data_IF_701377281212
#
_entry.id   IF_701377281212
#
_cell.length_a   1.000
_cell.length_b   1.000
_cell.length_c   1.000
_cell.angle_alpha   90.00
_cell.angle_beta   90.00
_cell.angle_gamma   90.00
#
_symmetry.space_group_name_H-M   'P 1'
#
loop_
_entity.id
_entity.type
_entity.pdbx_description
1 polymer ?
#
# COMPACT_ATOMS: atom_id res chain seq x y z
N UNK A 1 -34.38 11.55 91.73
CA UNK A 1 -33.56 10.66 91.60
C UNK A 1 -33.86 9.82 90.27
N UNK A 2 -33.28 9.26 89.95
CA UNK A 2 -31.98 7.36 90.07
C UNK A 2 -33.26 7.06 90.46
N UNK A 3 -33.66 5.50 89.67
CA UNK A 3 -32.51 4.20 89.05
C UNK A 3 -33.80 3.63 88.54
N UNK A 4 -33.58 2.48 87.46
CA UNK A 4 -32.62 1.98 87.32
C UNK A 4 -33.27 1.61 85.80
N UNK A 5 -31.98 0.90 84.53
CA UNK A 5 -31.25 -0.43 84.34
C UNK A 5 -31.77 -1.28 84.34
N UNK A 6 -31.71 -2.33 83.02
CA UNK A 6 -31.28 -3.81 83.06
C UNK A 6 -32.65 -3.66 81.76
N UNK A 7 -31.79 -4.67 80.65
CA UNK A 7 -30.77 -5.66 80.04
C UNK A 7 -31.75 -7.26 80.17
N UNK A 8 -31.32 -8.10 79.21
CA UNK A 8 -30.49 -8.27 78.08
C UNK A 8 -30.81 -9.29 77.47
N UNK A 9 -30.03 -9.56 76.13
CA UNK A 9 -30.09 -10.60 75.59
C UNK A 9 -30.99 -11.03 74.51
N UNK A 10 -31.21 -11.36 73.46
CA UNK A 10 -30.85 -12.69 72.79
C UNK A 10 -30.22 -12.74 71.60
N UNK A 11 -29.19 -13.90 71.32
CA UNK A 11 -28.33 -13.99 70.30
C UNK A 11 -28.74 -15.09 69.30
N UNK A 12 -27.66 -14.94 67.78
CA UNK A 12 -28.10 -16.27 67.12
C UNK A 12 -29.46 -16.77 65.69
N UNK A 13 -28.80 -16.63 65.25
CA UNK A 13 -28.70 -17.37 63.99
C UNK A 13 -28.63 -16.49 62.65
N UNK A 14 -27.71 -16.21 61.11
CA UNK A 14 -26.73 -16.95 60.84
C UNK A 14 -27.68 -18.00 59.48
N UNK A 15 -26.67 -18.13 58.84
CA UNK A 15 -27.18 -18.52 57.51
C UNK A 15 -28.45 -17.75 56.11
N UNK A 16 -28.53 -17.43 54.82
CA UNK A 16 -27.39 -18.24 54.22
C UNK A 16 -27.04 -16.71 53.61
N UNK A 17 -25.58 -17.33 52.80
CA UNK A 17 -25.03 -16.28 51.66
C UNK A 17 -25.92 -15.66 50.65
N UNK A 18 -26.22 -15.11 49.82
CA UNK A 18 -26.17 -14.48 48.76
C UNK A 18 -25.55 -12.83 48.52
N UNK A 19 -24.79 -13.08 47.21
CA UNK A 19 -23.83 -12.11 47.02
C UNK A 19 -24.96 -10.87 46.22
N UNK A 20 -24.81 -9.27 46.86
CA UNK A 20 -25.21 -8.35 45.61
C UNK A 20 -24.32 -7.14 45.81
N UNK A 21 -23.69 -6.34 45.32
CA UNK A 21 -23.32 -5.02 45.80
C UNK A 21 -23.51 -3.84 44.95
N UNK A 22 -24.58 -3.43 44.92
CA UNK A 22 -25.05 -2.12 44.31
C UNK A 22 -24.90 -0.95 45.59
N UNK A 23 -24.73 0.51 45.12
CA UNK A 23 -24.61 1.17 43.41
C UNK A 23 -23.68 1.67 43.00
N UNK A 24 -23.66 1.62 41.41
CA UNK A 24 -22.32 2.50 41.01
C UNK A 24 -23.48 2.23 39.35
N UNK A 25 -23.56 3.77 40.01
CA UNK A 25 -24.93 4.61 39.13
C UNK A 25 -23.91 4.78 37.22
N UNK A 26 -24.39 4.26 36.59
CA UNK A 26 -24.44 4.77 35.13
C UNK A 26 -22.96 4.98 34.61
N UNK A 27 -22.05 3.75 34.66
CA UNK A 27 -21.12 3.00 34.09
C UNK A 27 -21.35 2.26 32.96
N UNK A 28 -21.95 3.22 32.19
CA UNK A 28 -22.53 2.37 30.75
C UNK A 28 -21.49 1.81 29.68
N UNK A 29 -22.11 0.50 29.34
CA UNK A 29 -20.61 -0.48 29.24
C UNK A 29 -20.74 -0.13 27.66
N UNK A 30 -19.54 0.97 27.05
CA UNK A 30 -18.70 0.20 25.88
C UNK A 30 -18.71 -1.14 25.90
N UNK A 31 -19.96 -1.49 25.27
CA UNK A 31 -19.64 -2.88 24.78
C UNK A 31 -19.34 -2.90 23.06
N UNK A 32 -18.93 -1.87 22.69
CA UNK A 32 -18.41 -1.91 21.75
C UNK A 32 -16.91 -2.93 22.04
N UNK A 33 -17.74 -4.04 21.78
CA UNK A 33 -16.29 -5.38 21.21
C UNK A 33 -16.09 -5.00 19.80
N UNK A 34 -14.78 -4.99 19.77
CA UNK A 34 -14.19 -4.77 18.15
C UNK A 34 -14.22 -5.48 17.19
N UNK A 35 -15.21 -4.95 16.84
CA UNK A 35 -16.04 -4.61 15.24
C UNK A 35 -14.94 -3.83 14.72
N UNK A 36 -13.99 -3.92 14.44
CA UNK A 36 -12.89 -3.34 13.65
C UNK A 36 -14.09 -2.51 12.22
N UNK A 37 -13.90 -0.94 12.42
CA UNK A 37 -14.86 -0.60 11.67
C UNK A 37 -15.09 -1.11 10.37
N UNK A 38 -15.55 -2.04 9.43
CA UNK A 38 -16.03 -2.32 8.35
C UNK A 38 -17.06 -1.57 7.23
N UNK A 39 -16.42 -0.51 7.42
CA UNK A 39 -17.07 0.71 6.27
C UNK A 39 -16.50 0.07 4.97
N UNK A 40 -17.59 -1.10 4.61
CA UNK A 40 -17.48 -1.24 2.87
C UNK A 40 -16.69 -0.51 2.00
N UNK A 41 -15.96 -1.12 1.38
CA UNK A 41 -15.83 -0.60 0.11
C UNK A 41 -16.36 -1.00 -1.37
N UNK A 42 -16.64 0.66 -2.04
CA UNK A 42 -17.31 0.25 -3.39
C UNK A 42 -16.81 0.27 -4.19
N UNK A 43 -16.72 -0.35 -5.61
CA UNK A 43 -16.21 -0.24 -6.48
C UNK A 43 -16.81 1.09 -7.54
N UNK A 44 -17.88 1.99 -7.01
CA UNK A 44 -17.90 3.49 -7.72
C UNK A 44 -17.20 4.45 -7.33
N UNK A 45 -16.53 4.92 -8.85
CA UNK A 45 -15.68 6.03 -8.68
C UNK A 45 -16.27 7.15 -7.88
N UNK A 46 -15.80 7.83 -6.87
CA UNK A 46 -16.57 8.74 -6.06
C UNK A 46 -16.08 10.17 -7.05
N UNK A 47 -17.00 10.71 -7.81
CA UNK A 47 -17.13 12.27 -8.83
C UNK A 47 -15.86 13.37 -8.37
N UNK A 48 -15.47 13.25 -7.16
CA UNK A 48 -14.26 14.33 -6.55
C UNK A 48 -12.53 13.74 -7.06
N UNK A 49 -12.97 12.11 -7.92
CA UNK A 49 -11.91 11.09 -8.14
C UNK A 49 -12.21 11.20 -9.36
N UNK A 50 -12.90 11.18 -10.28
CA UNK A 50 -13.19 10.91 -11.53
C UNK A 50 -12.71 11.75 -12.55
N UNK A 51 -12.17 11.53 -13.11
CA UNK A 51 -10.95 12.46 -14.41
C UNK A 51 -9.01 11.63 -14.54
N UNK A 52 -8.51 12.40 -15.24
CA UNK A 52 -7.30 12.50 -15.28
C UNK A 52 -6.44 12.95 -14.39
N UNK A 53 -5.52 12.65 -13.47
CA UNK A 53 -4.98 13.06 -12.51
C UNK A 53 -3.32 12.86 -13.36
N UNK A 54 -2.27 14.34 -13.50
CA UNK A 54 -1.92 14.69 -13.52
C UNK A 54 -0.42 14.41 -12.44
N UNK A 55 0.70 13.52 -12.44
CA UNK A 55 1.54 13.88 -11.51
C UNK A 55 2.74 14.57 -11.84
N UNK A 56 3.99 14.09 -10.73
CA UNK A 56 5.25 14.90 -11.79
C UNK A 56 5.85 13.79 -12.69
N UNK A 57 5.56 12.76 -11.99
CA UNK A 57 6.11 11.27 -13.30
C UNK A 57 5.36 10.07 -13.61
N UNK A 58 3.80 10.89 -13.49
CA UNK A 58 3.25 9.71 -14.49
C UNK A 58 1.89 10.40 -14.43
N UNK A 59 0.63 9.73 -14.94
CA UNK A 59 -0.65 10.43 -14.88
C UNK A 59 -1.58 8.76 -14.61
N UNK A 60 -2.26 9.45 -13.70
CA UNK A 60 -3.30 7.96 -12.80
C UNK A 60 -5.17 8.63 -13.75
N UNK A 61 -5.60 7.45 -14.01
CA UNK A 61 -7.23 7.33 -14.63
C UNK A 61 -7.49 6.68 -13.85
N UNK A 62 -8.75 6.82 -12.86
CA UNK A 62 -9.90 6.04 -12.58
C UNK A 62 -10.90 5.47 -13.06
N UNK A 63 -11.13 4.53 -14.22
CA UNK A 63 -12.17 3.90 -15.47
C UNK A 63 -12.80 2.75 -14.80
N UNK A 64 -13.65 3.23 -15.07
CA UNK A 64 -14.79 1.81 -14.79
C UNK A 64 -14.96 0.59 -16.57
N UNK A 65 -15.60 -0.17 -16.46
CA UNK A 65 -15.88 -1.00 -17.66
C UNK A 65 -17.34 -1.03 -18.12
N UNK A 66 -17.74 -1.33 -19.18
CA UNK A 66 -19.45 -0.81 -18.95
C UNK A 66 -19.79 -2.13 -18.86
N UNK A 67 -19.09 -3.39 -19.20
CA UNK A 67 -19.75 -4.99 -19.28
C UNK A 67 -19.42 -4.90 -17.73
N UNK A 68 -18.39 -4.19 -16.68
CA UNK A 68 -18.77 -4.85 -15.41
C UNK A 68 -19.14 -4.32 -14.49
N UNK A 69 -20.51 -3.72 -14.47
CA UNK A 69 -21.29 -2.56 -13.51
C UNK A 69 -20.58 -2.46 -11.82
N UNK A 70 -19.66 -3.13 -11.84
CA UNK A 70 -18.83 -3.62 -10.15
C UNK A 70 -17.73 -3.49 -10.12
N UNK A 71 -16.73 -3.13 -11.32
CA UNK A 71 -15.48 -3.21 -11.01
C UNK A 71 -15.22 -1.87 -11.48
N UNK A 72 -13.78 -0.87 -10.66
CA UNK A 72 -13.05 -0.34 -11.19
C UNK A 72 -11.57 -0.39 -10.90
N UNK A 73 -10.90 0.20 -12.20
CA UNK A 73 -9.18 -0.16 -12.43
C UNK A 73 -8.66 1.47 -12.44
N UNK A 74 -7.57 1.28 -11.81
CA UNK A 74 -6.10 2.61 -12.00
C UNK A 74 -5.60 2.42 -13.21
N UNK A 75 -5.81 3.21 -14.68
CA UNK A 75 -4.97 3.10 -15.24
C UNK A 75 -3.67 4.14 -14.55
N UNK A 76 -2.87 3.25 -15.48
CA UNK A 76 -1.37 4.45 -14.67
C UNK A 76 -0.18 4.47 -16.16
N UNK A 77 0.01 5.78 -16.14
CA UNK A 77 0.84 6.01 -17.63
C UNK A 77 1.69 6.67 -16.79
N UNK A 78 3.14 6.45 -17.39
CA UNK A 78 4.41 6.98 -17.00
C UNK A 78 5.69 7.97 -17.85
N UNK A 79 5.94 9.03 -16.76
CA UNK A 79 6.76 9.95 -17.77
C UNK A 79 7.95 9.65 -18.03
N UNK A 80 8.53 8.46 -18.19
CA UNK A 80 9.51 7.61 -18.43
C UNK A 80 10.60 8.33 -18.93
N UNK A 81 11.65 8.12 -18.94
CA UNK A 81 12.93 9.16 -19.73
C UNK A 81 12.84 10.54 -19.48
N UNK A 82 12.37 10.84 -18.29
CA UNK A 82 12.89 12.72 -17.83
C UNK A 82 11.29 13.39 -18.63
N UNK A 83 10.51 12.15 -18.98
CA UNK A 83 9.09 12.50 -19.54
C UNK A 83 9.62 12.75 -21.28
N UNK A 84 10.39 12.20 -21.63
CA UNK A 84 10.47 11.99 -23.04
C UNK A 84 9.87 10.26 -23.90
N UNK A 85 9.29 9.63 -23.12
CA UNK A 85 8.16 8.71 -23.31
C UNK A 85 7.58 8.50 -22.36
N UNK A 86 6.41 8.39 -23.05
CA UNK A 86 5.02 7.95 -21.74
C UNK A 86 4.57 6.58 -22.36
N UNK A 87 4.83 5.59 -21.14
CA UNK A 87 4.78 4.25 -21.69
C UNK A 87 3.12 3.91 -19.97
N UNK A 88 2.00 3.23 -21.60
CA UNK A 88 0.77 3.20 -20.77
C UNK A 88 1.26 1.64 -20.20
N UNK A 89 1.20 2.04 -18.85
CA UNK A 89 1.90 0.86 -17.60
C UNK A 89 1.10 -0.28 -17.12
N UNK A 90 -0.09 0.56 -17.09
CA UNK A 90 -1.66 -0.63 -16.37
C UNK A 90 -2.47 0.55 -16.97
N UNK A 91 -3.27 -0.65 -17.76
CA UNK A 91 -4.89 -0.24 -18.36
C UNK A 91 -5.45 -1.38 -18.17
N UNK A 92 -6.77 -1.11 -18.47
CA UNK A 92 -8.31 -1.96 -18.54
C UNK A 92 -7.76 -2.53 -19.79
N UNK A 93 -8.56 -3.91 -20.01
CA UNK A 93 -8.59 -4.25 -21.80
C UNK A 93 -9.17 -3.40 -22.79
N UNK A 94 -10.43 -2.47 -22.67
CA UNK A 94 -11.37 -1.67 -23.19
C UNK A 94 -10.08 -0.93 -23.58
N UNK A 95 -8.96 -0.60 -23.81
CA UNK A 95 -7.76 0.56 -24.05
C UNK A 95 -7.10 -0.20 -24.90
N UNK A 96 -7.22 -1.47 -24.96
CA UNK A 96 -6.42 -2.12 -25.99
C UNK A 96 -6.73 -1.34 -27.51
N UNK A 97 -7.58 -1.44 -27.89
CA UNK A 97 -8.44 -0.58 -29.34
C UNK A 97 -7.50 0.35 -29.26
N UNK A 98 -7.21 1.52 -28.67
CA UNK A 98 -6.16 2.29 -28.99
C UNK A 98 -4.43 1.52 -28.74
N UNK A 99 -3.65 1.29 -29.76
CA UNK A 99 -2.50 0.75 -29.81
C UNK A 99 -1.59 1.37 -28.95
N UNK A 100 -0.75 0.49 -28.36
CA UNK A 100 0.32 0.69 -27.73
C UNK A 100 1.43 1.04 -28.36
N UNK A 101 2.47 2.20 -28.06
CA UNK A 101 3.95 2.56 -28.35
C UNK A 101 4.09 1.24 -27.52
N UNK A 102 5.22 0.82 -28.16
CA UNK A 102 6.59 0.22 -27.68
C UNK A 102 7.80 0.59 -27.74
N UNK A 103 8.80 0.72 -26.99
CA UNK A 103 10.27 0.71 -26.66
C UNK A 103 10.78 -0.95 -26.17
N UNK A 104 12.14 -0.54 -27.01
CA UNK A 104 12.74 -1.45 -26.50
C UNK A 104 12.64 -2.27 -25.27
N UNK A 105 12.54 -1.48 -24.11
CA UNK A 105 12.72 -1.88 -22.71
C UNK A 105 11.20 -2.06 -22.31
N UNK A 106 10.25 -1.72 -22.84
CA UNK A 106 9.02 -2.12 -22.44
C UNK A 106 8.30 -2.92 -22.61
N UNK A 107 7.80 -3.41 -21.73
CA UNK A 107 6.71 -4.88 -21.86
C UNK A 107 6.18 -5.23 -23.24
N UNK A 108 5.92 -5.97 -24.17
CA UNK A 108 5.25 -6.34 -25.54
C UNK A 108 3.71 -5.95 -25.07
N UNK A 109 3.25 -6.55 -24.12
CA UNK A 109 1.88 -6.78 -23.40
C UNK A 109 1.71 -5.43 -21.83
N UNK A 110 0.67 -5.51 -21.87
CA UNK A 110 0.50 -4.92 -19.95
C UNK A 110 1.00 -5.69 -19.31
N UNK A 111 1.31 -6.20 -17.68
CA UNK A 111 1.80 -7.35 -17.28
C UNK A 111 0.87 -8.55 -17.61
N UNK A 112 1.12 -9.73 -17.92
CA UNK A 112 0.46 -10.74 -18.20
C UNK A 112 1.09 -11.91 -17.86
N UNK A 113 0.94 -12.91 -17.01
CA UNK A 113 1.35 -14.45 -17.28
C UNK A 113 0.28 -15.34 -17.26
N UNK A 114 0.19 -16.39 -18.17
CA UNK A 114 -1.17 -17.19 -18.56
C UNK A 114 -1.48 -18.38 -17.60
N UNK A 115 -1.89 -18.59 -17.46
CA UNK A 115 -2.19 -20.18 -16.43
C UNK A 115 -3.69 -20.23 -16.14
N UNK A 116 -4.89 -20.02 -16.87
CA UNK A 116 -6.31 -20.46 -16.79
C UNK A 116 -6.77 -19.52 -15.45
N UNK A 117 -8.24 -19.06 -15.94
CA UNK A 117 -8.94 -18.38 -14.89
C UNK A 117 -8.52 -17.25 -13.77
N UNK A 118 -7.67 -15.89 -14.59
CA UNK A 118 -8.24 -14.87 -13.82
C UNK A 118 -7.86 -13.69 -14.58
N UNK A 119 -7.96 -12.11 -14.85
CA UNK A 119 -7.42 -11.61 -15.55
C UNK A 119 -6.41 -10.74 -14.92
N UNK A 120 -5.50 -11.28 -14.44
CA UNK A 120 -4.26 -10.79 -13.33
C UNK A 120 -3.46 -10.11 -13.54
N UNK A 121 -3.84 -8.75 -14.97
CA UNK A 121 -2.80 -7.83 -15.38
C UNK A 121 -3.10 -6.48 -14.91
N UNK A 122 -4.20 -6.16 -14.17
CA UNK A 122 -4.97 -4.85 -13.90
C UNK A 122 -4.38 -4.50 -11.87
N UNK A 123 -4.53 -3.33 -11.95
CA UNK A 123 -4.87 -2.53 -10.89
C UNK A 123 -6.32 -2.42 -10.50
N UNK A 124 -7.05 -3.18 -9.86
CA UNK A 124 -8.37 -3.02 -9.33
C UNK A 124 -8.35 -1.84 -8.63
N UNK A 125 -9.80 -0.92 -8.18
CA UNK A 125 -9.83 0.18 -7.39
C UNK A 125 -10.89 -0.10 -6.83
N UNK A 126 -11.35 -0.13 -5.33
CA UNK A 126 -12.49 -0.02 -4.50
C UNK A 126 -11.92 1.54 -3.74
N UNK A 127 -13.37 1.81 -3.23
CA UNK A 127 -13.22 3.22 -2.44
C UNK A 127 -13.88 3.06 -1.22
N UNK A 128 -13.35 4.26 -0.52
CA UNK A 128 -13.89 4.28 1.11
C UNK A 128 -14.39 5.55 1.71
N UNK A 129 -15.27 6.08 1.26
CA UNK A 129 -15.27 7.57 2.01
C UNK A 129 -15.09 7.82 3.01
N UNK A 130 -14.37 8.85 3.94
CA UNK A 130 -13.70 8.77 5.13
C UNK A 130 -15.07 10.23 5.51
N UNK A 131 -14.64 11.49 4.94
CA UNK A 131 -15.03 12.78 4.49
C UNK A 131 -15.49 13.11 3.74
N UNK A 132 -16.71 13.94 2.97
CA UNK A 132 -17.00 14.73 1.75
C UNK A 132 -17.68 15.57 2.17
N UNK A 133 -17.16 16.85 1.12
CA UNK A 133 -18.08 18.40 0.58
C UNK A 133 -17.63 18.55 -0.65
N UNK A 134 -18.39 19.60 -0.91
CA UNK A 134 -18.50 19.80 -2.54
C UNK A 134 -17.54 19.85 -3.42
N UNK A 135 -16.26 20.40 -2.91
CA UNK A 135 -14.70 20.42 -3.32
C UNK A 135 -13.74 19.91 -3.06
N UNK A 136 -14.33 18.65 -1.70
CA UNK A 136 -12.80 18.52 -0.73
C UNK A 136 -13.56 16.85 -0.23
N UNK A 137 -12.63 16.31 -0.56
CA UNK A 137 -12.98 14.69 0.31
C UNK A 137 -12.31 14.04 0.87
N UNK A 138 -12.21 12.70 1.50
CA UNK A 138 -11.05 11.86 1.54
C UNK A 138 -11.51 10.85 1.35
N UNK A 139 -10.65 10.01 0.64
CA UNK A 139 -11.23 8.21 0.73
C UNK A 139 -9.98 7.22 1.25
N UNK A 140 -10.07 5.93 1.92
CA UNK A 140 -9.13 5.16 1.37
C UNK A 140 -9.22 3.99 0.30
N UNK A 141 -8.17 4.30 -1.32
CA UNK A 141 -8.59 3.58 -2.46
C UNK A 141 -7.80 2.44 -1.93
N UNK A 142 -8.41 1.16 -1.71
CA UNK A 142 -8.01 0.01 -2.28
C UNK A 142 -7.11 0.00 -3.30
N UNK A 143 -5.93 -0.79 -3.79
CA UNK A 143 -5.13 -1.43 -5.03
C UNK A 143 -5.77 -2.41 -5.00
N UNK A 144 -6.23 -3.31 -5.92
CA UNK A 144 -5.63 -4.78 -5.53
C UNK A 144 -4.59 -5.13 -7.27
N UNK A 145 -3.51 -5.94 -7.03
CA UNK A 145 -2.60 -5.95 -8.24
C UNK A 145 -2.66 -7.54 -8.65
N UNK A 146 -1.83 -7.76 -9.91
CA UNK A 146 -1.78 -8.98 -10.31
C UNK A 146 -1.44 -10.07 -9.42
N UNK A 147 -0.57 -10.10 -8.71
CA UNK A 147 -0.49 -11.16 -7.53
C UNK A 147 -1.45 -10.96 -6.60
N UNK A 148 -2.56 -10.35 -6.51
CA UNK A 148 -3.45 -10.66 -5.69
C UNK A 148 -3.26 -10.05 -3.94
N UNK A 149 -1.96 -9.35 -4.04
CA UNK A 149 -1.49 -8.36 -3.15
C UNK A 149 -2.20 -7.61 -3.18
N UNK A 150 -2.87 -6.56 -2.13
CA UNK A 150 -3.55 -5.00 -1.91
C UNK A 150 -3.08 -4.11 -1.64
N UNK A 151 -3.05 -2.59 -1.84
CA UNK A 151 -2.07 -1.91 -0.46
C UNK A 151 -3.41 -0.94 -0.70
N UNK A 152 -4.11 -0.24 0.49
CA UNK A 152 -5.54 0.75 1.30
C UNK A 152 -4.45 1.89 1.17
N UNK A 153 -4.70 2.91 0.38
CA UNK A 153 -4.08 4.27 -0.29
C UNK A 153 -4.75 5.19 0.21
N UNK A 154 -4.39 5.71 1.75
CA UNK A 154 -5.35 6.72 1.64
C UNK A 154 -5.29 8.17 0.79
N UNK A 155 -6.59 8.59 0.48
CA UNK A 155 -5.75 9.77 -0.79
C UNK A 155 -6.66 11.52 -0.03
N UNK A 156 -6.58 12.30 -0.06
CA UNK A 156 -7.66 13.78 0.18
C UNK A 156 -7.61 14.18 -1.61
N UNK A 157 -8.57 15.09 -1.48
CA UNK A 157 -8.70 15.98 -2.51
C UNK A 157 -9.43 16.96 -2.09
N UNK A 158 -8.93 18.32 -2.32
CA UNK A 158 -9.05 20.13 -2.26
C UNK A 158 -9.07 20.40 -3.18
N UNK A 159 -9.87 21.03 -3.96
CA UNK A 159 -9.96 22.11 -5.07
C UNK A 159 -9.66 21.60 -6.00
N UNK A 160 -9.51 20.07 -6.59
CA UNK A 160 -9.15 19.33 -7.93
C UNK A 160 -7.38 19.35 -7.63
N UNK A 161 -6.76 19.32 -6.67
CA UNK A 161 -5.25 18.46 -6.21
C UNK A 161 -5.69 17.79 -5.34
N UNK A 162 -4.73 16.88 -5.58
CA UNK A 162 -4.94 15.31 -4.62
C UNK A 162 -3.96 14.90 -3.98
N UNK A 163 -3.82 14.74 -2.86
CA UNK A 163 -2.64 14.75 -1.42
C UNK A 163 -2.58 12.94 -1.10
N UNK A 164 -1.08 13.12 -0.52
CA UNK A 164 -0.95 11.52 0.15
C UNK A 164 -0.42 11.40 1.58
N UNK A 165 -0.85 12.73 1.70
CA UNK A 165 -0.12 13.11 3.15
C UNK A 165 -0.66 14.07 3.58
N UNK A 166 -1.68 13.86 4.40
CA UNK A 166 -2.59 14.64 4.97
C UNK A 166 -3.23 14.61 6.51
N UNK A 167 -4.21 15.58 6.98
CA UNK A 167 -5.05 15.60 8.12
C UNK A 167 -6.18 15.42 8.05
N UNK A 168 -7.16 14.72 9.12
CA UNK A 168 -8.28 15.07 9.29
C UNK A 168 -8.84 15.68 10.58
N UNK A 169 -9.33 16.69 10.47
CA UNK A 169 -9.91 17.32 11.84
C UNK A 169 -10.75 16.85 12.77
N UNK A 170 -10.22 16.34 14.11
CA UNK A 170 -11.07 15.92 15.24
C UNK A 170 -12.54 16.57 15.33
N UNK A 171 -13.55 16.64 14.84
CA UNK A 171 -14.94 17.45 15.43
C UNK A 171 -15.27 17.20 16.54
N UNK A 172 -15.11 16.03 17.63
CA UNK A 172 -14.81 15.71 18.52
C UNK A 172 -14.19 16.75 19.95
N UNK A 173 -13.47 17.71 19.29
CA UNK A 173 -12.06 18.13 20.34
C UNK A 173 -12.53 19.56 20.44
N UNK A 174 -13.43 19.67 20.70
CA UNK A 174 -14.23 21.49 19.89
C UNK A 174 -12.83 22.01 21.32
N UNK A 175 -12.18 22.68 20.85
CA UNK A 175 -11.68 23.97 21.56
C UNK A 175 -12.18 25.33 20.71
N UNK A 176 -12.49 26.69 21.53
CA UNK A 176 -13.44 27.85 21.35
C UNK A 176 -13.19 27.65 19.70
N UNK A 177 -14.71 28.10 19.34
CA UNK A 177 -15.62 28.93 18.33
C UNK A 177 -14.79 29.67 17.65
N UNK A 178 -14.21 30.67 18.18
CA UNK A 178 -13.56 31.55 17.99
C UNK A 178 -12.38 31.30 16.70
N UNK A 179 -11.79 30.17 16.71
CA UNK A 179 -10.41 29.88 15.85
C UNK A 179 -10.80 28.46 15.24
N UNK A 180 -10.52 28.61 14.04
CA UNK A 180 -11.17 27.48 13.09
C UNK A 180 -10.29 26.93 13.22
N UNK A 181 -8.88 26.80 13.17
CA UNK A 181 -7.81 26.13 13.24
C UNK A 181 -7.42 25.09 14.50
N UNK A 182 -8.04 25.72 15.41
CA UNK A 182 -7.83 24.55 17.23
C UNK A 182 -8.09 23.64 17.12
N UNK A 183 -7.57 22.94 17.59
CA UNK A 183 -7.93 20.93 18.43
C UNK A 183 -6.96 20.54 17.79
N UNK A 184 -7.58 19.03 17.49
CA UNK A 184 -7.01 18.07 17.43
C UNK A 184 -7.11 17.12 16.02
N UNK A 185 -5.84 17.32 15.28
CA UNK A 185 -5.95 17.15 13.53
C UNK A 185 -5.20 15.55 12.99
N UNK A 186 -6.16 14.46 12.87
CA UNK A 186 -5.50 13.32 12.96
C UNK A 186 -4.69 13.31 11.54
N UNK A 187 -3.57 12.82 11.75
CA UNK A 187 -2.68 12.01 10.40
C UNK A 187 -3.76 10.91 10.18
N UNK A 188 -3.95 11.19 8.86
CA UNK A 188 -4.74 10.46 8.36
C UNK A 188 -4.20 9.53 6.99
N UNK A 189 -3.12 9.47 6.51
CA UNK A 189 -2.13 9.10 5.45
C UNK A 189 -0.37 9.49 4.98
N UNK A 190 0.00 8.58 5.28
CA UNK A 190 1.36 8.98 3.98
C UNK A 190 1.78 7.73 3.37
N UNK A 191 1.36 7.34 2.18
CA UNK A 191 1.66 6.41 0.78
C UNK A 191 2.47 7.23 0.14
N UNK A 192 3.35 7.05 -0.79
CA UNK A 192 4.72 6.97 -1.32
C UNK A 192 4.12 7.16 -2.80
N UNK A 193 2.72 6.79 -3.66
CA UNK A 193 2.32 7.23 -4.58
C UNK A 193 0.71 5.68 -4.53
N UNK A 194 0.00 6.42 -5.82
CA UNK A 194 -0.62 5.29 -6.54
C UNK A 194 0.37 4.90 -7.88
N UNK A 195 0.42 3.60 -7.52
CA UNK A 195 1.52 2.88 -8.24
C UNK A 195 0.63 1.78 -9.14
N UNK A 196 1.45 1.19 -9.93
CA UNK A 196 1.50 -0.02 -11.20
C UNK A 196 2.03 -1.12 -10.08
N UNK A 197 2.54 -0.87 -8.91
CA UNK A 197 3.16 -2.22 -8.27
C UNK A 197 2.69 -1.41 -6.43
N UNK A 198 2.79 -2.39 -5.27
CA UNK A 198 2.21 -2.08 -4.47
C UNK A 198 3.16 -1.11 -3.80
N UNK A 199 2.39 -0.07 -3.31
CA UNK A 199 3.39 1.44 -2.80
C UNK A 199 3.73 1.34 -1.45
N UNK A 200 4.98 2.27 -1.05
CA UNK A 200 5.06 1.88 0.25
C UNK A 200 4.31 3.11 1.02
N UNK A 201 3.88 2.18 1.97
CA UNK A 201 2.68 2.69 3.01
C UNK A 201 3.78 3.09 4.27
N UNK A 202 3.77 4.70 4.49
CA UNK A 202 4.38 4.95 5.98
C UNK A 202 3.76 3.56 7.36
N UNK A 203 4.66 3.50 8.10
CA UNK A 203 5.17 2.82 9.20
C UNK A 203 4.57 3.89 10.74
N UNK A 204 4.66 5.17 10.48
CA UNK A 204 4.51 6.38 10.91
C UNK A 204 3.70 7.57 10.48
N UNK A 205 2.69 7.92 11.05
CA UNK A 205 1.94 8.99 11.24
C UNK A 205 2.40 10.37 11.95
N UNK A 206 2.47 11.41 11.28
CA UNK A 206 2.38 12.55 12.88
C UNK A 206 0.90 13.10 12.80
N UNK A 207 0.38 13.31 14.19
CA UNK A 207 -0.97 13.99 14.74
C UNK A 207 -0.47 15.73 14.48
N UNK A 208 -1.15 16.71 14.83
CA UNK A 208 -1.15 17.74 15.32
C UNK A 208 -2.46 18.25 16.19
N UNK A 209 -1.81 18.60 17.22
CA UNK A 209 -2.97 19.49 18.28
C UNK A 209 -2.76 20.96 18.20
N UNK A 210 -3.37 21.89 17.94
CA UNK A 210 -2.87 23.43 17.58
C UNK A 210 -3.97 24.31 18.22
N UNK A 211 -3.26 25.03 19.66
CA UNK A 211 -3.72 26.11 20.86
C UNK A 211 -2.74 27.13 20.42
N UNK A 212 -3.38 28.14 20.67
CA UNK A 212 -2.82 29.32 20.37
C UNK A 212 -1.96 29.24 18.92
N UNK A 213 -0.83 30.39 19.12
CA UNK A 213 -0.06 30.06 18.31
C UNK A 213 1.09 29.09 17.73
N UNK A 214 0.58 27.41 18.61
CA UNK A 214 1.78 26.88 18.63
C UNK A 214 0.93 25.52 17.83
N UNK A 215 2.19 24.45 17.42
CA UNK A 215 1.47 22.75 17.30
C UNK A 215 2.61 22.00 17.89
N UNK A 216 1.95 21.20 18.41
CA UNK A 216 2.04 20.28 19.64
C UNK A 216 2.14 18.62 17.90
N UNK A 217 2.93 18.39 18.16
CA UNK A 217 3.81 17.19 17.40
C UNK A 217 3.64 15.69 17.67
N UNK A 218 2.39 15.10 17.49
CA UNK A 218 2.00 13.64 18.22
C UNK A 218 2.35 12.65 17.08
N UNK A 219 3.43 11.84 17.46
CA UNK A 219 4.47 10.92 16.57
C UNK A 219 2.87 9.48 16.77
N UNK A 220 2.67 8.81 16.01
CA UNK A 220 1.85 7.21 16.17
C UNK A 220 2.61 6.33 15.06
N UNK A 221 3.13 5.39 15.80
CA UNK A 221 3.86 4.35 14.89
C UNK A 221 2.65 3.05 14.76
N UNK A 222 3.09 2.17 14.04
CA UNK A 222 2.27 1.14 13.46
C UNK A 222 2.48 0.20 14.57
N UNK A 223 1.29 -0.43 14.81
CA UNK A 223 1.33 -1.90 15.45
C UNK A 223 0.28 -2.41 15.64
N UNK A 224 0.38 -3.72 15.80
CA UNK A 224 -0.31 -5.14 15.70
C UNK A 224 -1.34 -5.07 16.90
N UNK A 225 -1.64 -4.14 17.70
CA UNK A 225 -2.40 -4.16 18.54
C UNK A 225 -4.09 -3.90 17.98
N UNK A 226 -4.44 -4.57 18.88
CA UNK A 226 -6.56 -4.25 18.51
C UNK A 226 -6.74 -2.83 18.74
N UNK A 227 -7.40 -2.17 17.98
CA UNK A 227 -7.86 -0.69 17.96
C UNK A 227 -8.95 -0.40 19.43
N UNK A 228 -8.40 0.77 19.87
CA UNK A 228 -8.80 0.84 21.42
C UNK A 228 -9.62 2.59 21.24
N UNK A 229 -10.46 2.83 21.07
CA UNK A 229 -11.44 4.22 21.70
C UNK A 229 -11.03 4.91 22.30
N UNK A 230 -10.16 4.67 23.57
CA UNK A 230 -9.56 5.32 24.63
C UNK A 230 -8.76 6.27 24.39
N UNK A 231 -9.06 7.97 24.99
CA UNK A 231 -8.07 8.80 24.58
C UNK A 231 -6.59 8.72 25.27
N UNK A 232 -5.98 9.15 24.95
CA UNK A 232 -4.62 9.20 25.26
C UNK A 232 -4.29 10.69 25.90
N UNK A 233 -3.54 11.27 27.12
CA UNK A 233 -3.23 12.39 26.99
C UNK A 233 -1.58 13.15 27.09
N UNK A 234 -1.39 14.44 27.19
CA UNK A 234 -0.26 14.99 27.04
C UNK A 234 -0.45 16.19 28.12
N UNK A 235 0.68 17.13 28.42
CA UNK A 235 0.82 18.07 28.87
C UNK A 235 1.92 19.10 28.45
N UNK A 236 1.59 20.20 29.13
CA UNK A 236 2.32 21.25 28.70
C UNK A 236 3.49 21.96 29.81
N UNK A 237 2.53 21.40 30.71
CA UNK A 237 3.00 22.29 32.31
C UNK A 237 1.85 22.38 32.56
N UNK A 238 0.72 23.65 31.98
CA UNK A 238 -0.10 24.13 32.08
C UNK A 238 -1.07 23.73 31.98
N UNK A 239 -1.54 22.88 31.03
CA UNK A 239 -2.81 22.63 30.38
C UNK A 239 -2.64 20.71 29.92
N UNK A 240 -4.00 19.86 30.31
CA UNK A 240 -3.73 18.90 29.68
C UNK A 240 -4.87 18.29 28.67
N UNK A 241 -4.31 18.06 27.83
CA UNK A 241 -4.75 17.74 26.30
C UNK A 241 -4.53 15.68 25.93
N UNK A 242 -6.08 16.05 25.51
CA UNK A 242 -6.71 14.76 25.06
C UNK A 242 -6.62 14.44 23.51
N UNK A 243 -6.24 13.28 23.10
CA UNK A 243 -6.32 12.57 21.77
C UNK A 243 -6.54 11.62 21.66
N UNK A 244 -7.40 10.50 20.08
CA UNK A 244 -7.34 9.70 20.42
C UNK A 244 -6.15 8.22 20.44
N UNK A 245 -5.90 7.57 20.88
CA UNK A 245 -5.27 6.57 21.37
C UNK A 245 -4.22 6.19 20.18
N UNK A 246 -5.55 5.02 19.81
CA UNK A 246 -4.92 4.76 18.79
C UNK A 246 -5.62 5.59 17.47
N UNK A 247 -5.40 5.04 15.91
CA UNK A 247 -5.81 5.82 14.64
C UNK A 247 -5.93 4.64 13.97
N UNK A 248 -6.68 4.79 12.95
CA UNK A 248 -6.88 3.57 11.71
C UNK A 248 -6.98 4.57 10.48
N UNK A 249 -6.12 4.08 10.04
CA UNK A 249 -5.64 4.68 8.51
C UNK A 249 -5.19 3.40 7.39
N UNK A 250 -5.62 3.34 5.99
CA UNK A 250 -4.70 2.92 5.56
C UNK A 250 -4.96 0.56 5.50
N UNK A 251 -6.28 0.41 6.26
CA UNK A 251 -6.22 -0.62 7.20
C UNK A 251 -5.27 -1.11 8.18
N UNK A 252 -4.58 -0.17 8.79
CA UNK A 252 -3.67 -0.25 9.90
C UNK A 252 -3.79 0.27 10.78
N UNK A 253 -3.35 -0.46 12.34
CA UNK A 253 -3.51 0.84 13.53
C UNK A 253 -2.05 1.16 13.33
N UNK A 254 -2.39 2.00 14.05
CA UNK A 254 -0.94 3.19 14.97
C UNK A 254 -1.61 3.75 16.38
N UNK A 255 -0.26 3.55 17.34
CA UNK A 255 -0.54 4.21 18.59
C UNK A 255 0.57 5.10 18.85
N UNK A 256 0.19 6.14 19.98
CA UNK A 256 1.27 7.10 20.09
C UNK A 256 1.57 6.56 21.44
N UNK A 257 1.14 5.59 22.24
CA UNK A 257 1.69 5.55 23.11
C UNK A 257 1.93 3.70 23.53
N UNK A 258 3.21 3.57 24.71
CA UNK A 258 4.02 2.25 24.73
C UNK A 258 2.80 1.26 25.32
N UNK A 259 2.30 0.54 24.14
CA UNK A 259 1.20 -0.51 24.95
C UNK A 259 0.15 -0.44 26.04
N UNK A 260 0.13 -0.69 27.72
CA UNK A 260 -1.15 -0.31 28.14
C UNK A 260 -1.03 1.05 28.39
N UNK A 261 -0.06 1.83 28.47
CA UNK A 261 -0.12 3.25 28.79
C UNK A 261 -1.36 4.12 28.07
N UNK A 262 -1.64 5.54 28.72
CA UNK A 262 -2.61 6.20 28.40
C UNK A 262 -1.44 7.31 28.51
N UNK A 263 -0.44 7.53 28.59
CA UNK A 263 0.13 8.91 28.65
C UNK A 263 0.83 9.15 27.72
N UNK A 264 1.33 10.15 26.86
CA UNK A 264 2.24 10.50 25.68
C UNK A 264 3.26 11.00 26.87
N UNK A 265 4.59 11.21 26.30
CA UNK A 265 5.27 11.55 26.78
C UNK A 265 6.76 12.45 25.85
N UNK A 266 7.15 13.40 25.92
CA UNK A 266 8.42 14.09 25.14
C UNK A 266 7.62 14.76 24.32
N UNK A 267 6.65 15.03 24.03
CA UNK A 267 5.32 15.71 22.57
C UNK A 267 6.51 17.18 22.25
N UNK A 268 7.17 17.49 21.20
CA UNK A 268 7.48 18.08 20.13
C UNK A 268 6.23 19.13 20.20
N UNK A 269 7.18 20.81 20.61
CA UNK A 269 6.34 22.07 20.65
C UNK A 269 7.04 22.78 19.00
N UNK A 270 6.38 23.30 18.33
CA UNK A 270 6.51 24.52 16.93
C UNK A 270 5.60 25.23 16.90
N UNK A 271 6.48 26.46 16.71
CA UNK A 271 5.44 27.47 16.33
C UNK A 271 4.39 27.06 15.15
N UNK A 272 2.93 27.68 15.01
CA UNK A 272 1.88 27.38 13.97
C UNK A 272 2.07 28.46 12.94
N UNK A 273 2.78 27.93 11.31
CA UNK A 273 2.25 28.79 10.05
C UNK A 273 1.26 28.21 9.49
N UNK A 274 0.28 29.19 9.47
CA UNK A 274 -1.02 28.63 8.50
C UNK A 274 -0.70 28.66 6.95
N UNK A 275 0.28 29.49 6.35
CA UNK A 275 0.50 29.76 5.00
C UNK A 275 1.60 28.46 4.33
N UNK A 276 2.12 27.72 5.31
CA UNK A 276 2.44 26.02 5.39
C UNK A 276 1.64 24.86 4.68
N UNK A 277 -0.01 25.67 5.09
CA UNK A 277 -0.46 24.40 5.15
C UNK A 277 -1.54 24.50 4.07
N UNK A 278 -2.68 23.58 3.33
CA UNK A 278 -3.21 23.95 2.51
C UNK A 278 -4.82 23.18 3.11
N UNK A 279 -6.01 24.17 3.35
CA UNK A 279 -7.66 23.72 3.56
C UNK A 279 -8.12 23.50 2.86
N UNK A 280 -9.23 22.36 3.14
CA UNK A 280 -10.17 22.71 2.61
C UNK A 280 -11.66 23.60 2.91
N UNK A 281 -12.25 23.89 2.08
CA UNK A 281 -13.50 24.96 2.52
C UNK A 281 -14.06 24.79 3.85
N UNK A 282 -13.89 23.85 4.43
CA UNK A 282 -15.08 23.38 5.75
C UNK A 282 -13.96 23.51 7.00
N UNK A 283 -12.51 23.69 6.89
CA UNK A 283 -11.42 23.67 7.58
C UNK A 283 -11.76 21.82 8.37
N UNK A 284 -11.91 20.85 7.62
CA UNK A 284 -11.89 19.65 7.89
C UNK A 284 -11.13 18.62 7.62
N UNK A 285 -10.26 19.27 6.27
CA UNK A 285 -8.90 18.38 5.85
C UNK A 285 -8.33 19.41 5.87
N UNK A 286 -6.45 18.94 6.27
CA UNK A 286 -5.18 19.34 5.80
C UNK A 286 -4.14 18.68 5.01
N UNK A 287 -3.64 19.53 4.57
CA UNK A 287 -2.36 19.34 3.35
C UNK A 287 -1.49 20.01 3.86
N UNK A 288 -0.41 19.36 3.60
CA UNK A 288 1.05 19.65 3.64
C UNK A 288 2.21 19.91 2.86
N UNK A 289 2.39 20.67 2.26
CA UNK A 289 3.47 20.70 0.64
C UNK A 289 3.08 20.75 -0.54
N UNK A 290 3.32 20.30 -1.63
CA UNK A 290 3.26 20.31 -2.83
C UNK A 290 1.71 19.04 -2.89
N UNK A 291 0.72 19.42 -3.98
CA UNK A 291 -0.05 18.23 -4.09
C UNK A 291 0.87 16.94 -5.17
N UNK A 292 -0.10 15.89 -4.64
CA UNK A 292 1.12 14.46 -5.59
C UNK A 292 0.92 14.92 -6.97
N UNK A 293 -0.43 14.92 -6.80
CA UNK A 293 -1.38 15.25 -8.37
C UNK A 293 -2.70 16.23 -8.73
N UNK A 294 -2.81 16.60 -9.62
CA UNK A 294 -3.68 17.96 -10.25
C UNK A 294 -4.21 17.39 -10.83
N UNK A 295 -5.56 17.36 -11.10
CA UNK A 295 -6.70 16.98 -12.17
C UNK A 295 -6.24 17.74 -13.39
N UNK A 296 -6.46 17.42 -14.30
CA UNK A 296 -6.16 17.76 -15.47
C UNK A 296 -7.40 18.40 -16.07
N UNK A 297 -7.53 19.58 -16.60
CA UNK A 297 -8.63 20.74 -17.09
C UNK A 297 -8.90 19.78 -18.37
N UNK A 298 -10.33 19.85 -18.12
CA UNK A 298 -11.42 19.44 -19.09
C UNK A 298 -11.08 17.66 -18.92
N UNK A 299 -10.49 17.28 -18.05
CA UNK A 299 -11.35 15.53 -17.39
C UNK A 299 -12.19 15.50 -16.40
N UNK A 300 -13.37 15.10 -15.88
CA UNK A 300 -14.43 15.39 -14.88
C UNK A 300 -15.30 14.57 -15.44
N UNK A 301 -16.32 14.19 -14.49
CA UNK A 301 -17.33 13.55 -14.72
C UNK A 301 -18.49 13.97 -15.99
N UNK A 302 -18.66 15.75 -16.13
CA UNK A 302 -19.28 15.93 -17.50
C UNK A 302 -18.48 15.41 -18.73
N UNK A 303 -17.55 14.82 -18.94
CA UNK A 303 -16.99 14.10 -20.13
C UNK A 303 -17.09 12.76 -20.01
N UNK A 304 -17.58 11.79 -21.16
CA UNK A 304 -18.00 10.41 -21.35
C UNK A 304 -16.93 9.73 -21.04
N UNK A 305 -16.79 8.85 -20.78
CA UNK A 305 -15.96 7.30 -19.96
C UNK A 305 -14.91 7.15 -21.45
N UNK A 306 -15.62 7.01 -22.87
CA UNK A 306 -15.04 7.09 -24.11
C UNK A 306 -14.29 8.15 -24.62
N UNK A 307 -14.65 9.22 -24.67
CA UNK A 307 -13.93 10.22 -24.79
C UNK A 307 -12.65 10.55 -23.74
N UNK A 308 -13.08 10.04 -22.12
CA UNK A 308 -12.10 10.36 -21.38
C UNK A 308 -10.76 9.20 -21.77
N UNK A 309 -11.10 8.40 -22.01
CA UNK A 309 -10.38 7.05 -22.27
C UNK A 309 -9.68 7.16 -23.75
N UNK A 310 -9.74 8.24 -24.70
CA UNK A 310 -9.37 8.56 -25.76
C UNK A 310 -8.17 9.75 -25.49
N UNK A 311 -8.97 10.80 -24.84
CA UNK A 311 -8.26 11.56 -24.42
C UNK A 311 -6.77 11.26 -23.18
N UNK A 312 -7.14 10.08 -22.59
CA UNK A 312 -5.79 9.39 -21.96
C UNK A 312 -4.76 8.41 -23.33
N UNK A 313 -5.34 8.36 -23.90
CA UNK A 313 -4.87 7.60 -25.37
C UNK A 313 -3.99 8.51 -26.01
N UNK A 314 -4.80 9.67 -26.60
CA UNK A 314 -4.09 10.82 -27.12
C UNK A 314 -2.71 10.93 -25.94
N UNK A 315 -2.98 11.26 -25.34
CA UNK A 315 -1.34 11.59 -23.91
C UNK A 315 -0.31 11.05 -24.45
N UNK A 316 -0.38 10.13 -24.78
CA UNK A 316 0.96 8.71 -25.18
C UNK A 316 0.98 9.72 -26.20
N UNK A 317 0.14 9.41 -27.67
CA UNK A 317 0.35 9.40 -28.48
C UNK A 317 1.15 10.77 -28.66
N UNK A 318 0.47 11.82 -28.51
CA UNK A 318 0.53 13.25 -28.61
C UNK A 318 2.57 13.76 -27.68
N UNK A 319 2.72 13.22 -26.78
CA UNK A 319 3.86 12.85 -26.41
C UNK A 319 4.77 12.19 -27.31
N UNK A 320 4.75 10.79 -27.39
CA UNK A 320 5.59 9.70 -28.17
C UNK A 320 6.15 10.32 -29.60
N UNK A 321 4.75 11.05 -30.51
CA UNK A 321 5.05 11.44 -31.80
C UNK A 321 5.97 12.36 -31.70
N UNK A 322 6.50 13.23 -30.40
CA UNK A 322 7.43 14.36 -30.75
C UNK A 322 8.99 14.08 -30.76
N UNK A 323 9.00 12.64 -30.60
CA UNK A 323 10.39 11.75 -30.48
C UNK A 323 10.91 11.64 -32.44
N UNK A 324 12.01 11.90 -32.56
CA UNK A 324 12.74 11.99 -33.10
C UNK A 324 12.25 10.04 -33.84
N UNK A 325 12.29 9.61 -34.99
CA UNK A 325 12.61 8.25 -35.61
C UNK A 325 13.67 7.63 -35.13
N UNK A 326 13.87 6.79 -34.94
CA UNK A 326 15.09 5.68 -34.59
C UNK A 326 15.86 6.03 -35.75
N UNK A 327 17.37 5.70 -35.52
CA UNK A 327 18.31 5.92 -36.37
C UNK A 327 18.07 4.96 -37.87
N UNK A 328 18.40 5.09 -38.65
CA UNK A 328 17.95 3.64 -39.66
C UNK A 328 19.21 2.62 -39.17
N UNK A 329 19.07 1.43 -39.06
CA UNK A 329 20.24 0.61 -38.45
C UNK A 329 21.69 0.83 -39.39
N UNK A 330 22.53 0.49 -38.28
CA UNK A 330 24.01 0.39 -39.08
C UNK A 330 23.77 -0.36 -40.20
N UNK A 331 23.27 -1.54 -40.55
CA UNK A 331 23.25 -2.61 -41.18
C UNK A 331 22.17 -2.52 -42.04
N UNK A 332 21.58 -2.14 -42.99
CA UNK A 332 20.54 -3.06 -43.24
C UNK A 332 20.27 -4.04 -43.22
N UNK A 333 18.60 -5.07 -43.42
CA UNK A 333 18.00 -5.76 -42.61
C UNK A 333 18.95 -7.17 -43.91
N UNK A 334 19.91 -8.00 -43.35
CA UNK A 334 20.28 -8.91 -44.48
C UNK A 334 19.42 -10.10 -43.74
N UNK A 335 19.39 -10.65 -44.85
CA UNK A 335 18.44 -12.24 -44.45
C UNK A 335 19.58 -12.83 -44.19
N UNK A 336 19.37 -13.24 -42.82
CA UNK A 336 20.65 -13.99 -42.33
C UNK A 336 21.05 -15.41 -43.45
N UNK A 337 20.94 -15.77 -44.31
CA UNK A 337 21.18 -16.80 -44.98
C UNK A 337 22.26 -18.14 -44.10
N UNK A 338 21.63 -18.87 -43.11
CA UNK A 338 22.55 -19.50 -42.45
C UNK A 338 22.93 -20.69 -43.32
N UNK A 339 22.71 -20.91 -44.32
CA UNK A 339 23.66 -21.83 -45.61
C UNK A 339 22.89 -23.13 -44.73
N UNK A 340 21.82 -23.47 -44.67
CA UNK A 340 21.26 -24.62 -44.27
C UNK A 340 21.30 -25.56 -44.90
N UNK A 341 21.75 -25.48 -46.55
CA UNK A 341 21.53 -26.82 -47.08
C UNK A 341 23.10 -27.14 -47.37
N UNK A 342 24.00 -26.05 -47.12
CA UNK A 342 25.85 -26.22 -47.31
C UNK A 342 25.81 -27.32 -45.61
N UNK A 343 25.28 -26.54 -44.58
CA UNK A 343 25.03 -27.20 -43.36
C UNK A 343 24.58 -28.82 -43.37
N UNK A 344 23.93 -28.94 -44.04
CA UNK A 344 23.00 -29.95 -44.13
C UNK A 344 23.44 -30.87 -45.18
N UNK A 345 24.21 -30.31 -46.61
CA UNK A 345 25.46 -31.12 -47.29
C UNK A 345 26.65 -31.88 -46.37
N UNK A 346 27.03 -30.38 -45.39
CA UNK A 346 28.48 -31.23 -44.72
C UNK A 346 27.69 -31.90 -43.56
N UNK A 347 26.95 -32.00 -42.88
CA UNK A 347 26.66 -32.67 -41.80
C UNK A 347 26.36 -34.37 -42.72
N UNK A 348 26.02 -33.98 -43.68
CA UNK A 348 25.21 -35.78 -44.37
C UNK A 348 26.90 -35.96 -44.86
N UNK A 349 26.18 -37.49 -44.13
CA UNK A 349 27.62 -38.68 -44.26
C UNK A 349 28.91 -38.31 -43.57
N UNK A 350 28.92 -36.85 -42.65
CA UNK A 350 30.01 -36.48 -41.68
C UNK A 350 30.03 -37.34 -40.37
N UNK A 351 31.01 -38.75 -40.01
CA UNK A 351 31.01 -39.87 -39.36
C UNK A 351 31.23 -39.16 -37.69
N UNK A 352 31.78 -37.69 -37.83
CA UNK A 352 32.45 -36.61 -36.29
C UNK A 352 31.14 -36.12 -36.35
N UNK A 353 30.08 -35.69 -36.80
CA UNK A 353 28.88 -34.61 -36.56
C UNK A 353 28.08 -35.86 -36.60
N UNK A 354 27.37 -37.01 -37.20
CA UNK A 354 26.57 -37.91 -36.86
C UNK A 354 26.52 -38.24 -35.16
N UNK A 355 28.14 -39.29 -34.83
CA UNK A 355 28.51 -39.24 -33.53
C UNK A 355 28.36 -38.03 -32.67
N UNK A 356 28.22 -36.99 -32.89
CA UNK A 356 28.38 -35.74 -31.66
C UNK A 356 26.42 -35.78 -31.64
N UNK A 357 25.62 -35.50 -32.66
CA UNK A 357 24.32 -35.51 -32.57
C UNK A 357 23.94 -36.80 -32.18
N UNK A 358 24.36 -38.58 -31.87
CA UNK A 358 24.13 -38.87 -31.22
C UNK A 358 24.24 -38.85 -29.70
N UNK A 359 25.29 -38.45 -29.37
CA UNK A 359 25.96 -37.79 -27.80
C UNK A 359 24.95 -37.25 -27.30
N UNK A 360 24.16 -36.08 -28.14
CA UNK A 360 23.31 -34.91 -27.88
C UNK A 360 22.16 -35.88 -27.18
N UNK A 361 21.55 -36.17 -28.52
CA UNK A 361 20.37 -36.94 -28.54
C UNK A 361 20.45 -38.20 -26.92
N UNK A 362 21.74 -38.76 -27.12
CA UNK A 362 21.54 -40.01 -25.95
C UNK A 362 22.14 -39.00 -24.26
N UNK A 363 22.48 -38.06 -24.54
CA UNK A 363 22.11 -36.89 -23.26
C UNK A 363 20.98 -36.43 -22.97
N UNK A 364 19.89 -35.98 -23.83
CA UNK A 364 18.94 -35.70 -23.73
C UNK A 364 17.62 -36.68 -23.28
N UNK A 365 17.97 -38.23 -23.54
CA UNK A 365 17.53 -39.13 -23.47
C UNK A 365 17.57 -39.98 -21.83
N UNK A 366 18.56 -40.05 -21.82
CA UNK A 366 19.41 -40.77 -20.55
C UNK A 366 19.69 -40.18 -19.35
N UNK A 367 20.30 -38.64 -19.35
CA UNK A 367 20.56 -37.38 -18.64
C UNK A 367 19.95 -36.36 -18.41
N UNK A 368 18.88 -36.05 -18.88
CA UNK A 368 18.33 -34.94 -18.68
C UNK A 368 17.13 -35.52 -17.90
N UNK A 369 16.56 -36.46 -18.10
CA UNK A 369 15.51 -36.73 -16.82
C UNK A 369 15.97 -37.24 -15.50
N UNK A 370 17.36 -37.62 -15.45
CA UNK A 370 17.90 -38.07 -14.30
C UNK A 370 18.40 -36.78 -13.27
N UNK A 371 18.94 -35.99 -14.17
CA UNK A 371 19.30 -34.25 -13.69
C UNK A 371 18.37 -33.50 -13.45
N UNK A 372 16.93 -33.46 -13.75
CA UNK A 372 15.79 -33.06 -13.33
C UNK A 372 15.27 -33.71 -12.12
N UNK A 373 15.30 -34.94 -11.91
CA UNK A 373 14.62 -35.68 -11.02
C UNK A 373 16.28 -35.90 -9.62
N UNK A 374 17.14 -35.35 -10.06
CA UNK A 374 18.36 -34.88 -8.79
C UNK A 374 17.50 -33.45 -8.31
N UNK A 375 17.14 -32.91 -8.36
CA UNK A 375 16.21 -31.41 -8.35
C UNK A 375 15.44 -31.81 -7.13
N UNK A 376 14.60 -32.62 -7.45
CA UNK A 376 13.41 -32.60 -6.71
C UNK A 376 13.12 -33.75 -5.72
N UNK A 377 14.20 -34.41 -5.34
CA UNK A 377 14.66 -35.52 -4.54
C UNK A 377 15.53 -34.36 -2.97
N UNK A 378 15.89 -33.34 -3.94
CA UNK A 378 16.75 -32.62 -2.30
C UNK A 378 15.92 -31.91 -1.80
N UNK A 379 14.43 -31.38 -1.54
CA UNK A 379 13.82 -30.82 -1.10
C UNK A 379 13.05 -32.02 0.05
N UNK A 380 12.85 -33.04 0.10
CA UNK A 380 11.83 -34.00 0.86
C UNK A 380 13.05 -34.20 2.37
N UNK A 381 14.47 -34.67 1.73
CA UNK A 381 15.13 -35.37 2.91
C UNK A 381 15.96 -34.24 4.06
N UNK A 382 15.01 -33.14 4.41
CA UNK A 382 15.43 -32.28 4.61
C UNK A 382 14.77 -31.73 6.43
N UNK A 383 13.77 -32.00 6.15
CA UNK A 383 12.46 -31.93 7.41
C UNK A 383 12.52 -33.15 8.69
N UNK A 384 13.31 -34.65 8.30
CA UNK A 384 13.36 -35.38 9.13
C UNK A 384 14.81 -35.75 9.68
N UNK A 385 15.68 -34.68 10.43
CA UNK A 385 16.28 -35.58 11.32
C UNK A 385 17.38 -34.29 12.56
N UNK A 386 16.52 -33.72 13.42
CA UNK A 386 16.92 -32.97 14.40
C UNK A 386 16.27 -32.60 15.94
N UNK A 387 16.59 -34.03 16.21
CA UNK A 387 16.77 -34.17 17.23
C UNK A 387 17.77 -35.58 17.98
N UNK A 388 18.82 -35.16 19.20
CA UNK A 388 19.33 -36.15 20.07
C UNK A 388 20.69 -36.58 18.89
N UNK A 389 21.80 -36.34 19.65
CA UNK A 389 22.95 -35.73 20.47
C UNK A 389 24.15 -36.12 21.11
N UNK A 390 24.68 -35.25 21.52
CA UNK A 390 26.10 -35.46 22.11
C UNK A 390 27.29 -36.94 21.86
N UNK A 391 28.12 -36.48 21.05
CA UNK A 391 29.10 -37.24 21.98
C UNK A 391 30.88 -36.88 21.26
N UNK A 392 31.91 -36.79 21.91
CA UNK A 392 33.24 -37.22 21.61
C UNK A 392 33.82 -37.79 20.49
N UNK A 393 35.24 -37.83 20.16
CA UNK A 393 36.17 -36.89 20.58
C UNK A 393 37.49 -37.09 19.36
N UNK A 394 38.31 -35.77 19.38
CA UNK A 394 39.47 -35.63 18.88
C UNK A 394 40.12 -35.98 17.13
N UNK A 395 41.16 -35.23 16.72
CA UNK A 395 41.78 -35.52 15.62
C UNK A 395 42.98 -36.30 15.99
N UNK A 396 44.04 -36.70 15.26
CA UNK A 396 44.79 -36.15 14.27
C UNK A 396 44.92 -35.92 12.73
N UNK A 397 45.61 -35.01 12.30
CA UNK A 397 47.11 -34.68 11.75
C UNK A 397 47.91 -35.39 10.28
N UNK A 398 48.24 -34.90 9.97
CA UNK A 398 49.01 -34.15 9.71
C UNK A 398 49.85 -33.52 8.28
N UNK A 399 49.72 -32.70 8.01
CA UNK A 399 51.78 -32.19 7.01
C UNK A 399 51.18 -31.86 5.52
N UNK A 400 51.29 -30.38 5.23
CA UNK A 400 52.10 -29.92 4.38
C UNK A 400 52.48 -30.58 3.26
N UNK A 401 53.30 -29.61 2.73
CA UNK A 401 52.74 -28.58 1.38
C UNK A 401 53.22 -28.83 -0.43
N UNK A 402 53.06 -27.57 -0.99
CA UNK A 402 53.68 -27.06 -1.79
C UNK A 402 53.44 -25.69 -2.86
N UNK A 403 53.99 -25.15 -2.79
CA UNK A 403 53.89 -23.57 -3.96
C UNK A 403 53.61 -24.09 -5.46
N UNK A 404 52.46 -22.77 -5.74
CA UNK A 404 52.76 -22.05 -7.04
C UNK A 404 54.01 -22.58 -7.88
N UNK A 405 53.97 -21.44 -8.75
CA UNK A 405 53.07 -20.08 -9.11
C UNK A 405 52.40 -20.31 -10.93
N UNK A 406 51.60 -19.39 -10.91
CA UNK A 406 50.97 -18.25 -12.12
C UNK A 406 51.69 -19.05 -13.20
N UNK A 407 51.08 -18.78 -14.68
CA UNK A 407 51.23 -17.97 -15.95
C UNK A 407 49.55 -17.63 -15.71
#
# INVERSE_FOLDING_TARGET
MKIFKISVFFLTALYNLHCFAADRQSGERFSETAHAVQKEFTPQIPALLSGIWEGKDRFVYFASIEDSKNSSYAAVMLKTLYGWYYDRAAEPENFSENKRDLNSVTALNAESVLAEFSDTGRAEAEFRTVSEDKNSGVWEVRLTYADRSFADVPVAVIDGKLYLNFWIRDKSVNLSEDNLFYGYWKGAGRASGITASEPFISRELTSFYIVDDSVYHIRYWQTDMEYSPLAASFSDGEKTFYVAKHIASASKIYTCVSGRSVRIRNVERSPFDVSSYTFDSSYSICALGEPYMVLRKGSSEAVSEIEMTDAYAELAVSANSRRKPDPPPLFPPSDLNWHWDDIFRLEKDNPLIKSFRERQKRFLTERWPLFLRSRTSSKTSAAENSASENSAVKTPASENPINNPIE
#
